data_IF_264809690696
#
_entry.id   IF_264809690696
#
_cell.length_a   1.000
_cell.length_b   1.000
_cell.length_c   1.000
_cell.angle_alpha   90.00
_cell.angle_beta   90.00
_cell.angle_gamma   90.00
#
_symmetry.space_group_name_H-M   'P 1'
#
loop_
_entity.id
_entity.type
_entity.pdbx_description
1 polymer ?
#
# COMPACT_ATOMS: atom_id res chain seq x y z
N UNK A 1 23.99 51.65 1.48
CA UNK A 1 23.05 50.72 1.37
C UNK A 1 22.20 50.49 0.00
N UNK A 2 23.13 50.11 -1.38
CA UNK A 2 22.34 49.61 -2.50
C UNK A 2 23.32 48.18 -3.36
N UNK A 3 24.19 47.62 -2.25
CA UNK A 3 24.74 45.99 -2.90
C UNK A 3 24.05 45.51 -2.13
N UNK A 4 23.20 45.81 -1.07
CA UNK A 4 23.16 44.52 -0.47
C UNK A 4 21.36 43.88 -0.80
N UNK A 5 20.96 44.52 -1.47
CA UNK A 5 19.51 44.04 -2.08
C UNK A 5 19.60 43.51 -3.25
N UNK A 6 20.87 43.60 -3.94
CA UNK A 6 20.93 42.79 -4.89
C UNK A 6 21.60 40.85 -4.18
N UNK A 7 22.08 40.76 -3.30
CA UNK A 7 22.55 39.40 -3.05
C UNK A 7 21.25 38.60 -2.60
N UNK A 8 20.31 39.18 -2.07
CA UNK A 8 19.06 38.37 -1.52
C UNK A 8 18.08 37.94 -2.97
N UNK A 9 17.74 38.87 -3.96
CA UNK A 9 17.16 38.24 -4.90
C UNK A 9 17.93 36.91 -5.43
N UNK A 10 19.30 36.96 -5.84
CA UNK A 10 19.99 35.84 -6.44
C UNK A 10 19.92 34.16 -5.76
N UNK A 11 19.85 34.46 -4.02
CA UNK A 11 19.25 33.09 -3.16
C UNK A 11 17.77 32.71 -3.73
N UNK A 12 16.95 33.62 -3.49
CA UNK A 12 15.59 32.83 -3.91
C UNK A 12 15.40 32.01 -5.31
N UNK A 13 16.24 32.11 -6.95
CA UNK A 13 16.04 31.23 -7.81
C UNK A 13 17.29 29.77 -8.10
N UNK A 14 17.30 29.61 -6.63
CA UNK A 14 18.06 27.85 -6.47
C UNK A 14 17.03 27.01 -5.84
N UNK A 15 15.85 27.62 -5.24
CA UNK A 15 15.37 26.84 -4.23
C UNK A 15 14.34 25.77 -4.37
N UNK A 16 14.16 25.17 -6.02
CA UNK A 16 13.38 24.60 -6.75
C UNK A 16 14.08 23.46 -7.32
N UNK A 17 13.06 22.41 -6.56
CA UNK A 17 13.95 21.09 -7.83
C UNK A 17 15.05 20.34 -6.89
N UNK A 18 14.50 19.36 -6.11
CA UNK A 18 15.42 18.00 -5.92
C UNK A 18 14.41 17.67 -4.87
N UNK A 19 13.32 17.27 -4.50
CA UNK A 19 12.82 16.17 -4.08
C UNK A 19 11.44 15.33 -4.82
N UNK A 20 11.95 15.04 -5.77
CA UNK A 20 11.67 13.42 -6.76
C UNK A 20 12.29 12.48 -5.39
N UNK A 21 11.19 12.54 -4.31
CA UNK A 21 11.17 11.64 -2.93
C UNK A 21 11.60 10.21 -3.83
N UNK A 22 13.17 9.75 -3.63
CA UNK A 22 12.94 8.72 -3.91
C UNK A 22 12.72 7.95 -2.40
N UNK A 23 11.95 7.26 -2.42
CA UNK A 23 11.40 6.32 -1.00
C UNK A 23 12.37 5.58 -0.85
N UNK A 24 13.52 5.80 -0.38
CA UNK A 24 14.26 5.00 0.19
C UNK A 24 14.22 4.46 1.76
N UNK A 25 13.86 3.18 1.88
CA UNK A 25 13.14 2.44 2.66
C UNK A 25 13.60 3.13 3.89
N UNK A 26 13.09 4.15 4.86
CA UNK A 26 13.47 4.41 6.62
C UNK A 26 12.11 3.82 7.01
N UNK A 27 12.01 2.97 7.94
CA UNK A 27 10.89 3.08 9.24
C UNK A 27 10.87 4.31 10.08
N UNK A 28 9.84 5.23 9.33
CA UNK A 28 9.34 6.14 9.86
C UNK A 28 8.40 7.06 8.94
N UNK A 29 7.35 6.99 9.77
CA UNK A 29 6.26 7.79 8.93
C UNK A 29 6.91 9.15 8.49
N UNK A 30 6.76 9.23 7.29
CA UNK A 30 6.99 10.45 6.54
C UNK A 30 5.83 11.53 6.67
N UNK A 31 4.74 11.47 7.38
CA UNK A 31 3.78 12.52 7.33
C UNK A 31 2.38 12.11 8.32
N UNK A 32 2.37 11.89 9.49
CA UNK A 32 0.99 11.77 10.01
C UNK A 32 0.29 12.59 10.09
N UNK A 33 -0.24 12.39 8.48
CA UNK A 33 -1.62 13.29 8.27
C UNK A 33 -2.77 12.55 9.59
N UNK A 34 -3.28 13.76 9.97
CA UNK A 34 -4.97 12.91 10.85
C UNK A 34 -5.12 11.81 9.86
N UNK A 35 -5.55 10.67 9.98
CA UNK A 35 -6.30 9.67 9.73
C UNK A 35 -7.63 10.62 9.72
N UNK A 36 -7.66 10.95 8.63
CA UNK A 36 -9.15 11.45 8.16
C UNK A 36 -9.85 10.19 8.04
N UNK A 37 -11.57 9.71 8.24
CA UNK A 37 -11.94 8.86 8.60
C UNK A 37 -12.02 8.77 6.88
N UNK A 38 -12.02 7.32 6.25
CA UNK A 38 -12.77 7.50 5.02
C UNK A 38 -11.50 8.06 3.86
N UNK A 39 -10.41 8.48 4.06
CA UNK A 39 -9.28 8.69 3.12
C UNK A 39 -9.00 7.62 2.09
N UNK A 40 -8.70 7.95 0.57
CA UNK A 40 -8.10 6.98 -0.01
C UNK A 40 -6.49 7.08 0.07
N UNK A 41 -6.22 5.58 -0.10
CA UNK A 41 -4.74 5.37 0.22
C UNK A 41 -4.89 4.11 -0.74
N UNK A 42 -3.33 4.26 -0.88
CA UNK A 42 -2.62 3.36 -1.50
C UNK A 42 -2.13 2.16 -0.81
N UNK A 43 -1.92 1.20 -0.54
CA UNK A 43 -1.19 0.39 0.72
C UNK A 43 -1.00 -0.95 -0.06
N UNK A 44 -0.44 -1.96 0.67
CA UNK A 44 0.38 -2.78 0.50
C UNK A 44 0.41 -3.50 1.47
N UNK A 45 -0.34 -5.16 1.61
CA UNK A 45 0.07 -5.89 2.58
C UNK A 45 0.21 -7.44 2.17
N UNK A 46 0.05 -8.41 2.97
CA UNK A 46 0.13 -9.73 2.40
C UNK A 46 -1.08 -10.42 2.63
N UNK A 47 -1.24 -11.64 1.05
CA UNK A 47 -2.71 -11.86 1.38
C UNK A 47 -2.50 -12.95 3.24
N UNK A 48 -3.97 -13.09 2.85
CA UNK A 48 -4.38 -14.41 3.60
C UNK A 48 -3.57 -15.87 3.37
N UNK A 49 -3.26 -16.72 4.73
CA UNK A 49 -2.54 -17.59 4.14
C UNK A 49 -4.38 -18.90 3.64
N UNK A 50 -3.81 -19.68 2.45
CA UNK A 50 -5.12 -20.36 1.70
C UNK A 50 -5.74 -21.34 3.37
N UNK A 51 -4.86 -21.98 3.64
CA UNK A 51 -5.68 -23.03 5.38
C UNK A 51 -6.37 -22.25 6.09
N UNK A 52 -6.01 -21.19 6.03
CA UNK A 52 -6.62 -20.02 7.30
C UNK A 52 -8.16 -19.34 6.73
N UNK A 53 -8.08 -19.21 5.51
CA UNK A 53 -9.01 -18.53 4.92
C UNK A 53 -9.93 -18.56 5.11
N UNK A 54 -9.89 -20.19 5.37
CA UNK A 54 -11.83 -20.45 5.14
C UNK A 54 -12.31 -20.83 6.69
N UNK A 55 -11.31 -20.29 7.97
CA UNK A 55 -11.86 -20.43 8.99
C UNK A 55 -12.01 -19.13 9.59
N UNK A 56 -12.37 -18.99 10.63
CA UNK A 56 -12.88 -17.72 11.74
C UNK A 56 -11.59 -17.04 12.16
N UNK A 57 -10.09 -17.16 11.80
CA UNK A 57 -9.47 -16.95 12.35
C UNK A 57 -8.17 -16.90 11.09
N UNK A 58 -8.52 -15.76 10.30
CA UNK A 58 -6.90 -15.60 9.24
C UNK A 58 -6.26 -15.00 9.49
N UNK A 59 -5.14 -15.94 8.95
CA UNK A 59 -3.71 -15.40 9.15
C UNK A 59 -3.00 -15.13 8.60
N UNK A 60 -2.15 -13.48 8.10
CA UNK A 60 -1.73 -13.29 6.94
C UNK A 60 -0.05 -14.13 6.51
N UNK A 61 -0.14 -14.41 5.52
CA UNK A 61 1.04 -14.66 4.96
C UNK A 61 2.65 -14.10 5.51
N UNK A 62 3.74 -14.76 5.41
CA UNK A 62 4.98 -13.72 5.83
C UNK A 62 5.15 -12.34 5.17
N UNK A 63 5.97 -12.00 5.71
CA UNK A 63 5.93 -10.69 4.53
C UNK A 63 7.52 -10.64 3.34
N UNK A 64 8.11 -11.21 4.14
CA UNK A 64 9.21 -11.58 3.07
C UNK A 64 8.76 -12.97 1.88
N UNK A 65 8.18 -13.60 1.84
CA UNK A 65 7.98 -14.43 1.19
C UNK A 65 5.92 -14.94 0.61
N UNK A 66 5.11 -14.21 0.96
CA UNK A 66 3.88 -14.34 0.69
C UNK A 66 3.48 -12.94 -0.78
N UNK A 67 2.18 -13.91 -1.50
CA UNK A 67 1.78 -12.84 -2.14
C UNK A 67 1.32 -11.82 -1.49
N UNK A 68 1.66 -10.88 -2.78
CA UNK A 68 1.28 -9.35 -2.04
C UNK A 68 -0.08 -8.68 -2.80
N UNK A 69 -1.02 -8.57 -1.97
CA UNK A 69 -2.07 -7.45 -2.31
C UNK A 69 -1.73 -5.60 -2.46
N UNK A 70 -1.98 -5.66 -3.93
CA UNK A 70 -2.32 -3.99 -4.12
C UNK A 70 -3.08 -3.22 -3.44
N UNK A 71 -3.32 -2.38 -2.27
CA UNK A 71 -4.90 -2.34 -2.25
C UNK A 71 -5.10 -0.88 -2.85
N UNK A 72 -5.81 0.01 -3.22
CA UNK A 72 -6.64 1.20 -3.26
C UNK A 72 -7.47 1.28 -2.49
N UNK A 73 -8.18 2.30 -1.59
CA UNK A 73 -9.75 2.13 -0.68
C UNK A 73 -9.31 2.88 0.36
N UNK A 74 -9.82 2.39 1.29
CA UNK A 74 -10.03 3.10 2.46
C UNK A 74 -8.66 3.03 3.33
N UNK A 75 -8.19 4.13 3.90
CA UNK A 75 -7.04 4.11 4.91
C UNK A 75 -7.05 3.05 6.03
N UNK A 76 -8.47 3.41 6.55
CA UNK A 76 -8.59 2.21 7.68
C UNK A 76 -8.95 0.69 7.25
N UNK A 77 -8.09 -0.01 6.05
CA UNK A 77 -8.92 -1.16 5.50
C UNK A 77 -7.69 -1.68 6.76
N UNK A 78 -8.33 -3.05 6.66
CA UNK A 78 -7.71 -4.23 7.37
C UNK A 78 -7.42 -5.65 6.88
N UNK A 79 -5.95 -5.74 6.75
CA UNK A 79 -5.78 -6.74 5.80
C UNK A 79 -6.33 -8.57 6.06
N UNK A 80 -6.90 -8.21 7.48
CA UNK A 80 -7.30 -9.61 8.12
C UNK A 80 -8.88 -9.20 8.41
N UNK A 81 -9.37 -8.06 8.03
CA UNK A 81 -10.58 -7.73 7.84
C UNK A 81 -11.63 -8.69 7.15
N UNK A 82 -13.25 -8.22 7.39
CA UNK A 82 -14.09 -8.98 6.49
C UNK A 82 -14.37 -8.76 5.37
N UNK A 83 -14.16 -7.71 4.96
CA UNK A 83 -13.98 -7.51 3.32
C UNK A 83 -13.07 -8.08 2.94
N UNK A 84 -11.87 -7.73 3.61
CA UNK A 84 -10.25 -9.00 2.51
C UNK A 84 -10.87 -10.18 2.86
N UNK A 85 -11.11 -10.79 3.97
CA UNK A 85 -11.57 -12.15 3.78
C UNK A 85 -12.66 -12.84 2.42
N UNK A 86 -13.84 -11.70 2.68
CA UNK A 86 -14.65 -12.59 2.18
C UNK A 86 -14.26 -12.34 -0.18
N UNK A 87 -13.30 -11.23 -0.27
CA UNK A 87 -12.57 -10.54 -1.70
C UNK A 87 -11.63 -11.98 -1.83
N UNK A 88 -10.83 -12.06 -0.96
CA UNK A 88 -10.13 -13.55 -1.31
C UNK A 88 -10.90 -14.20 -1.15
N UNK A 89 -11.14 -15.05 -0.27
CA UNK A 89 -12.53 -15.82 -0.76
C UNK A 89 -12.84 -16.23 -2.09
N UNK A 90 -13.14 -14.63 -2.42
CA UNK A 90 -13.49 -15.01 -3.58
C UNK A 90 -13.22 -15.21 -4.69
N UNK A 91 -11.82 -14.69 -4.98
CA UNK A 91 -10.91 -14.76 -5.68
C UNK A 91 -9.91 -16.72 -5.50
N UNK A 92 -9.86 -16.60 -4.39
CA UNK A 92 -9.45 -18.15 -4.81
C UNK A 92 -10.62 -19.10 -5.31
N UNK A 93 -11.57 -18.74 -5.09
CA UNK A 93 -12.90 -19.58 -6.00
C UNK A 93 -12.73 -19.77 -7.23
N UNK A 94 -12.61 -18.39 -7.81
CA UNK A 94 -12.75 -18.36 -9.08
C UNK A 94 -10.94 -18.77 -9.83
N UNK A 95 -9.95 -18.41 -8.91
CA UNK A 95 -8.72 -19.28 -9.64
C UNK A 95 -8.97 -20.58 -9.31
N UNK A 96 -9.80 -21.31 -8.44
CA UNK A 96 -9.75 -23.04 -8.67
C UNK A 96 -10.83 -23.26 -9.16
N UNK A 97 -11.71 -22.83 -9.99
CA UNK A 97 -12.61 -22.79 -11.11
C UNK A 97 -12.12 -23.04 -12.13
N UNK A 98 -11.01 -21.90 -12.54
CA UNK A 98 -10.16 -21.49 -13.83
C UNK A 98 -8.91 -23.01 -13.58
N UNK A 99 -8.20 -23.46 -12.71
CA UNK A 99 -7.43 -24.08 -12.79
C UNK A 99 -7.97 -25.47 -13.16
N UNK A 100 -9.14 -25.60 -13.04
CA UNK A 100 -9.92 -27.10 -13.00
C UNK A 100 -10.20 -27.13 -14.52
N UNK A 101 -10.75 -25.78 -15.15
CA UNK A 101 -10.91 -25.91 -16.27
C UNK A 101 -10.26 -25.65 -17.15
N UNK A 102 -8.66 -25.42 -17.02
CA UNK A 102 -7.72 -25.33 -17.89
C UNK A 102 -6.93 -26.56 -17.57
N UNK A 103 -6.77 -27.20 -16.31
CA UNK A 103 -6.32 -28.40 -16.24
C UNK A 103 -6.86 -29.52 -16.79
N UNK A 104 -8.11 -29.47 -17.74
CA UNK A 104 -9.17 -30.67 -18.28
C UNK A 104 -8.43 -31.64 -19.46
N UNK A 105 -7.37 -30.79 -19.82
CA UNK A 105 -6.75 -31.45 -21.51
C UNK A 105 -5.88 -33.06 -21.11
#
# INVERSE_FOLDING_TARGET
MKNVKTLLAALILLGNVTASGTALAADGIVSKTEDVPNSYCHMKFTAIRPRTLAGDQPQLKNSSSGDVIDYYGACDESPSGKDQVVEQKRDAQFRFGRDYEDGSD
#
